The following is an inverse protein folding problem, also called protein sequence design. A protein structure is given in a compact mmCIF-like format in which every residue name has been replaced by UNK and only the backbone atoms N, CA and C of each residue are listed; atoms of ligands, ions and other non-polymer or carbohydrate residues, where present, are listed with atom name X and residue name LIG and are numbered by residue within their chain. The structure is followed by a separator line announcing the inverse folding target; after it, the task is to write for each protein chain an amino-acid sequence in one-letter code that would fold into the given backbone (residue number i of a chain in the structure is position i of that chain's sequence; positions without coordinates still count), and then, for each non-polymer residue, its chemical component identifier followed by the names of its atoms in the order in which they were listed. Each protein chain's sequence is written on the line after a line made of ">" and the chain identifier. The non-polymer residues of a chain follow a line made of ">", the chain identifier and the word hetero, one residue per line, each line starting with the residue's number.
data_IF_626770017921
#
_entry.id   IF_626770017921
#
_cell.length_a   1.000
_cell.length_b   1.000
_cell.length_c   1.000
_cell.angle_alpha   90.00
_cell.angle_beta   90.00
_cell.angle_gamma   90.00
#
_symmetry.space_group_name_H-M   'P 1'
#
loop_
_entity.id
_entity.type
_entity.pdbx_description
1 polymer ?
#
# COMPACT_ATOMS: atom_id res chain seq x y z
N UNK A 1 41.08 -29.35 26.18
CA UNK A 1 40.29 -27.97 25.83
C UNK A 1 40.05 -27.59 25.20
N UNK A 2 39.06 -27.52 24.63
CA UNK A 2 38.52 -26.79 22.97
C UNK A 2 38.55 -25.28 23.25
N UNK A 3 39.59 -24.75 21.74
CA UNK A 3 39.28 -22.99 21.98
C UNK A 3 38.34 -22.86 20.65
N UNK A 4 37.17 -23.51 19.97
CA UNK A 4 35.70 -23.47 19.89
C UNK A 4 34.89 -22.48 20.53
N UNK A 5 34.79 -22.30 21.99
CA UNK A 5 34.10 -21.69 22.42
C UNK A 5 34.57 -20.01 22.36
N UNK A 6 35.46 -19.86 21.84
CA UNK A 6 35.55 -17.70 21.96
C UNK A 6 35.46 -17.04 20.65
N UNK A 7 35.16 -18.02 19.83
CA UNK A 7 34.92 -17.27 18.17
C UNK A 7 33.14 -17.29 18.31
N UNK A 8 32.00 -18.16 18.31
CA UNK A 8 30.72 -18.35 18.95
C UNK A 8 30.10 -16.96 19.43
N UNK A 9 31.55 -16.66 20.80
CA UNK A 9 30.31 -15.65 21.49
C UNK A 9 30.92 -13.91 20.83
N UNK A 10 32.45 -13.89 20.56
CA UNK A 10 32.23 -12.73 19.29
C UNK A 10 31.36 -12.67 18.45
N UNK A 11 30.96 -13.18 17.84
CA UNK A 11 29.99 -13.67 16.81
C UNK A 11 28.53 -13.57 17.37
N UNK A 12 27.67 -14.20 17.84
CA UNK A 12 26.80 -13.86 18.62
C UNK A 12 26.65 -12.58 19.19
N UNK A 13 27.62 -11.64 19.88
CA UNK A 13 27.71 -10.23 20.34
C UNK A 13 27.47 -9.02 19.12
N UNK A 14 28.48 -9.69 17.94
CA UNK A 14 28.14 -8.59 16.71
C UNK A 14 27.20 -8.81 16.05
N UNK A 15 26.20 -9.83 16.01
CA UNK A 15 24.82 -10.49 15.30
C UNK A 15 23.97 -9.61 15.74
N UNK A 16 24.05 -9.66 17.65
CA UNK A 16 23.06 -8.87 18.90
C UNK A 16 23.16 -7.22 18.43
N UNK A 17 24.11 -6.55 18.32
CA UNK A 17 24.90 -5.15 17.93
C UNK A 17 24.23 -4.78 16.79
N UNK A 18 24.35 -5.55 15.46
CA UNK A 18 23.36 -5.34 14.83
C UNK A 18 22.46 -5.50 14.25
N UNK A 19 21.50 -6.09 14.95
CA UNK A 19 19.98 -6.50 15.37
C UNK A 19 19.68 -5.33 16.46
N UNK A 20 19.88 -4.86 16.93
CA UNK A 20 19.57 -3.77 17.92
C UNK A 20 19.81 -2.59 17.20
N UNK A 21 21.14 -2.06 16.46
CA UNK A 21 20.87 -0.82 15.37
C UNK A 21 19.73 -0.76 14.64
N UNK A 22 19.73 -1.93 13.80
CA UNK A 22 18.52 -1.55 12.83
C UNK A 22 17.57 -1.55 13.44
N UNK A 23 16.86 -2.38 14.91
CA UNK A 23 15.66 -1.90 15.99
C UNK A 23 15.86 -0.49 15.95
N UNK A 24 16.77 0.05 16.44
CA UNK A 24 17.08 1.43 17.20
C UNK A 24 16.42 2.78 15.93
N UNK A 25 16.69 2.56 14.83
CA UNK A 25 16.84 3.11 13.89
C UNK A 25 15.71 3.58 13.11
N UNK A 26 14.59 1.82 13.12
CA UNK A 26 13.65 2.56 12.76
C UNK A 26 11.97 2.47 13.98
N UNK A 27 11.04 3.49 13.23
CA UNK A 27 10.19 3.52 14.66
C UNK A 27 9.06 2.11 14.09
N UNK A 28 8.47 1.33 14.69
CA UNK A 28 7.79 0.66 14.75
C UNK A 28 6.46 0.22 15.61
N UNK A 29 6.05 1.89 16.44
CA UNK A 29 5.23 1.84 16.85
C UNK A 29 3.67 1.94 16.82
N UNK A 30 3.34 2.03 15.07
CA UNK A 30 2.54 2.07 14.48
C UNK A 30 1.59 3.13 14.85
N UNK A 31 2.40 4.53 15.27
CA UNK A 31 1.15 5.18 15.72
C UNK A 31 0.17 6.02 15.03
N UNK A 32 0.27 5.76 13.81
CA UNK A 32 -0.93 6.23 12.77
C UNK A 32 -1.62 5.06 12.38
N UNK A 33 -1.69 3.90 13.47
CA UNK A 33 -2.77 2.96 13.32
C UNK A 33 -2.43 1.94 11.84
N UNK A 34 -2.81 0.71 11.87
CA UNK A 34 -3.05 -0.19 10.55
C UNK A 34 -3.83 0.20 9.98
N UNK A 35 -5.21 0.70 10.21
CA UNK A 35 -6.46 1.11 9.59
C UNK A 35 -6.58 2.48 8.82
N UNK A 36 -6.74 2.20 7.70
CA UNK A 36 -6.88 3.86 6.79
C UNK A 36 -8.26 4.71 7.73
N UNK A 37 -7.69 5.53 8.15
CA UNK A 37 -8.78 7.04 8.11
C UNK A 37 -9.48 7.21 7.44
N UNK A 38 -9.23 6.63 5.76
CA UNK A 38 -10.05 7.21 4.22
C UNK A 38 -10.32 8.46 4.57
N UNK A 39 -9.72 9.36 5.08
CA UNK A 39 -9.98 10.95 4.36
C UNK A 39 -9.58 11.21 3.03
N UNK A 40 -10.30 11.84 2.46
CA UNK A 40 -11.26 12.29 1.28
C UNK A 40 -9.71 13.22 1.06
N UNK A 41 -9.52 14.18 1.46
CA UNK A 41 -8.06 14.88 0.50
C UNK A 41 -7.01 14.75 1.35
N UNK A 42 -5.59 14.92 0.92
CA UNK A 42 -4.43 15.17 1.64
C UNK A 42 -4.71 16.27 2.70
N UNK A 43 -4.79 15.91 3.90
CA UNK A 43 -5.05 17.40 4.91
C UNK A 43 -4.03 18.66 4.45
N UNK A 44 -4.91 19.69 5.38
CA UNK A 44 -4.46 20.80 4.66
C UNK A 44 -2.97 21.13 5.67
N UNK A 45 -2.31 20.29 6.66
CA UNK A 45 -0.90 20.61 7.57
C UNK A 45 0.00 19.92 6.68
N UNK A 46 -0.74 18.72 6.02
CA UNK A 46 0.38 17.64 5.46
C UNK A 46 0.95 18.00 3.84
N UNK A 47 -0.49 18.65 3.67
CA UNK A 47 -0.12 19.05 1.97
C UNK A 47 0.13 20.54 1.75
N UNK A 48 0.69 21.62 2.90
CA UNK A 48 1.34 22.51 3.14
C UNK A 48 2.40 22.72 3.39
N UNK A 49 3.00 21.14 4.19
CA UNK A 49 3.95 20.98 5.07
C UNK A 49 5.30 20.96 4.00
N UNK A 50 6.48 21.55 4.78
CA UNK A 50 7.56 22.15 3.82
C UNK A 50 8.15 20.86 2.91
N UNK A 51 8.46 19.72 3.72
CA UNK A 51 9.04 18.41 2.76
C UNK A 51 8.34 18.13 1.54
N UNK A 52 6.66 18.23 1.89
CA UNK A 52 6.14 18.03 0.98
C UNK A 52 5.79 19.14 -0.35
N UNK A 53 5.93 20.49 -0.32
CA UNK A 53 6.63 21.58 -1.14
C UNK A 53 7.95 21.11 -1.64
N UNK A 54 8.91 21.17 -1.20
CA UNK A 54 9.99 20.63 -1.31
C UNK A 54 10.13 19.49 -2.64
N UNK A 55 9.43 18.67 -2.20
CA UNK A 55 9.35 17.43 -3.22
C UNK A 55 8.68 17.58 -4.50
N UNK A 56 7.86 18.51 -4.28
CA UNK A 56 7.04 19.27 -5.65
C UNK A 56 8.17 20.55 -6.69
N UNK A 57 9.36 21.03 -5.99
CA UNK A 57 9.82 22.13 -6.11
C UNK A 57 10.62 21.71 -7.77
N UNK A 58 10.53 22.38 -8.38
CA UNK A 58 11.10 22.38 -9.74
C UNK A 58 10.33 20.93 -10.72
N UNK A 59 9.53 20.29 -10.39
CA UNK A 59 8.82 19.40 -11.02
C UNK A 59 7.49 20.13 -12.11
N UNK A 60 7.68 19.31 -13.10
CA UNK A 60 6.88 19.95 -14.41
C UNK A 60 5.58 18.77 -13.77
N UNK A 61 4.26 18.89 -13.40
CA UNK A 61 3.38 17.92 -12.92
C UNK A 61 2.64 17.17 -14.38
N UNK A 62 2.87 17.77 -15.11
CA UNK A 62 2.52 17.02 -16.54
C UNK A 62 3.23 16.10 -16.72
N UNK A 63 4.66 15.87 -16.34
CA UNK A 63 5.54 14.93 -16.58
C UNK A 63 5.75 13.95 -15.12
N UNK A 64 4.93 14.05 -14.28
CA UNK A 64 4.85 13.32 -12.99
C UNK A 64 3.79 11.93 -13.53
N UNK A 65 4.15 10.15 -13.59
CA UNK A 65 3.52 9.84 -13.69
C UNK A 65 3.41 9.02 -13.12
N UNK A 66 2.44 7.87 -12.05
CA UNK A 66 2.32 6.99 -11.13
C UNK A 66 2.15 5.69 -12.12
N UNK A 67 3.35 5.10 -12.25
CA UNK A 67 3.20 4.18 -13.18
C UNK A 67 3.01 3.03 -12.56
N UNK A 68 2.23 2.78 -11.45
CA UNK A 68 1.84 1.48 -10.31
C UNK A 68 0.26 1.47 -9.95
N UNK A 69 -0.64 1.97 -10.22
CA UNK A 69 -2.13 1.87 -9.99
C UNK A 69 -2.80 0.32 -10.32
N UNK A 70 -3.56 0.02 -9.45
CA UNK A 70 -3.65 -1.57 -9.85
C UNK A 70 -5.96 -0.65 -9.29
N UNK A 71 -6.55 -0.91 -10.11
CA UNK A 71 -7.90 -1.13 -10.00
C UNK A 71 -8.59 -2.70 -9.17
N UNK A 72 -8.94 -2.31 -8.24
CA UNK A 72 -9.67 -3.35 -7.26
C UNK A 72 -11.12 -3.28 -7.32
N UNK A 73 -11.60 -4.38 -7.43
CA UNK A 73 -13.35 -4.25 -7.05
C UNK A 73 -13.93 -5.89 -7.66
N UNK A 74 -14.93 -6.25 -7.17
CA UNK A 74 -15.23 -7.35 -7.41
C UNK A 74 -16.67 -7.60 -8.88
N UNK A 75 -16.82 -6.28 -8.96
CA UNK A 75 -17.54 -6.43 -10.17
C UNK A 75 -19.52 -6.22 -9.74
N UNK A 76 -19.54 -6.00 -8.51
CA UNK A 76 -20.33 -5.94 -8.09
C UNK A 76 -21.37 -4.74 -8.67
N UNK A 77 -20.90 -3.79 -8.84
CA UNK A 77 -21.39 -2.13 -10.01
C UNK A 77 -21.81 -3.10 -11.90
N UNK A 78 -21.52 -4.29 -11.46
CA UNK A 78 -21.70 -4.44 -13.57
C UNK A 78 -20.22 -4.01 -14.12
N UNK A 79 -19.36 -3.88 -13.51
CA UNK A 79 -18.17 -3.38 -14.30
C UNK A 79 -17.18 -4.44 -14.72
N UNK A 80 -17.35 -5.51 -14.43
CA UNK A 80 -16.88 -6.48 -15.23
C UNK A 80 -15.25 -6.90 -14.01
N UNK A 81 -15.23 -5.68 -13.25
CA UNK A 81 -13.94 -6.14 -12.56
C UNK A 81 -13.72 -7.54 -11.64
N UNK A 82 -12.88 -7.83 -11.36
CA UNK A 82 -12.74 -9.24 -10.74
C UNK A 82 -11.66 -9.34 -10.01
N UNK A 83 -11.69 -10.04 -8.77
CA UNK A 83 -10.74 -10.41 -7.79
C UNK A 83 -10.93 -11.87 -7.44
N UNK A 84 -9.57 -12.96 -7.27
CA UNK A 84 -9.60 -13.89 -6.84
C UNK A 84 -10.95 -14.31 -5.48
N UNK A 85 -12.06 -15.19 -5.79
CA UNK A 85 -12.99 -15.03 -4.79
C UNK A 85 -12.32 -16.10 -3.90
N UNK A 86 -10.97 -16.49 -3.90
CA UNK A 86 -10.15 -17.03 -2.99
C UNK A 86 -9.96 -16.40 -1.52
N UNK A 87 -9.99 -15.22 -2.19
CA UNK A 87 -9.04 -14.18 -0.89
C UNK A 87 -10.66 -13.44 0.00
N UNK A 88 -11.83 -14.38 -0.36
CA UNK A 88 -12.79 -13.88 0.51
C UNK A 88 -12.71 -15.33 1.62
N UNK A 89 -12.31 -16.45 1.17
CA UNK A 89 -12.48 -17.33 1.95
C UNK A 89 -11.55 -17.16 3.38
N UNK A 90 -11.91 -17.23 4.35
CA UNK A 90 -11.41 -17.21 5.72
C UNK A 90 -10.09 -18.36 5.89
N UNK A 91 -11.05 -19.60 5.54
CA UNK A 91 -9.97 -20.64 5.38
C UNK A 91 -8.34 -20.61 4.54
N UNK A 92 -8.50 -19.47 3.57
CA UNK A 92 -7.53 -19.23 2.58
C UNK A 92 -6.71 -17.93 3.81
N UNK A 93 -6.14 -17.64 5.13
CA UNK A 93 -5.83 -16.75 5.71
C UNK A 93 -4.88 -15.89 5.10
N UNK A 94 -3.97 -15.90 3.59
CA UNK A 94 -3.10 -15.36 3.17
C UNK A 94 -3.90 -14.36 2.35
N UNK A 95 -4.96 -15.06 1.71
CA UNK A 95 -6.03 -14.72 0.20
C UNK A 95 -6.38 -13.17 1.26
N UNK A 96 -6.82 -14.02 2.54
CA UNK A 96 -7.43 -13.01 3.02
C UNK A 96 -7.63 -12.06 3.49
N UNK A 97 -6.58 -11.86 4.40
CA UNK A 97 -5.61 -10.59 5.10
C UNK A 97 -5.29 -9.75 3.79
N UNK A 98 -4.86 -10.36 2.40
CA UNK A 98 -4.14 -9.52 1.73
C UNK A 98 -5.31 -8.46 1.06
N UNK A 99 -6.79 -9.30 0.86
CA UNK A 99 -8.17 -8.86 0.54
C UNK A 99 -8.63 -7.71 1.39
N UNK A 100 -8.21 -7.84 2.57
CA UNK A 100 -8.30 -6.67 4.21
C UNK A 100 -7.57 -5.79 3.66
N UNK A 101 -6.66 -5.94 3.07
CA UNK A 101 -5.59 -4.91 3.12
C UNK A 101 -5.68 -3.77 2.41
N UNK A 102 -6.27 -4.62 1.37
CA UNK A 102 -6.74 -3.96 -0.40
C UNK A 102 -7.82 -3.21 0.36
N UNK A 103 -8.85 -3.95 0.55
CA UNK A 103 -9.85 -3.09 1.32
C UNK A 103 -9.79 -1.71 2.10
N UNK A 104 -9.04 -1.83 2.90
CA UNK A 104 -8.52 -1.09 4.01
C UNK A 104 -7.79 0.21 3.05
N UNK A 105 -6.47 -0.23 2.14
CA UNK A 105 -5.81 1.19 1.71
C UNK A 105 -6.98 1.34 0.48
N UNK A 106 -7.91 0.93 0.32
CA UNK A 106 -8.54 1.68 -0.92
C UNK A 106 -10.01 2.58 -0.47
N UNK A 107 -10.30 2.32 0.60
CA UNK A 107 -11.20 2.77 1.47
C UNK A 107 -12.57 2.89 0.68
N UNK A 108 -12.67 1.12 -0.02
CA UNK A 108 -14.21 1.04 -0.88
C UNK A 108 -15.52 0.98 0.23
N UNK A 109 -16.53 1.08 -0.24
CA UNK A 109 -17.45 0.75 0.05
C UNK A 109 -18.37 -0.39 -0.15
N UNK A 110 -18.24 -1.53 0.99
CA UNK A 110 -18.74 -2.66 0.91
C UNK A 110 -20.05 -3.01 0.74
N UNK A 111 -21.20 -2.00 0.62
CA UNK A 111 -22.17 -1.91 0.37
C UNK A 111 -22.49 -2.95 -0.85
N UNK A 112 -23.65 -3.60 -1.39
CA UNK A 112 -23.54 -4.17 -2.34
C UNK A 112 -24.29 -3.14 -3.42
N UNK A 113 -22.98 -3.56 -4.71
CA UNK A 113 -23.09 -2.90 -5.63
C UNK A 113 -22.21 -1.59 -5.82
N UNK A 114 -21.18 -0.73 -4.75
CA UNK A 114 -20.70 0.02 -4.37
C UNK A 114 -19.14 -0.23 -4.39
N UNK A 115 -18.75 -1.52 -4.16
CA UNK A 115 -17.55 -1.97 -4.04
C UNK A 115 -16.44 -0.70 -5.13
N UNK A 116 -17.07 -1.56 -6.75
CA UNK A 116 -16.29 -0.83 -7.49
C UNK A 116 -16.56 0.91 -7.98
N UNK A 117 -17.55 1.22 -7.82
CA UNK A 117 -17.72 2.83 -8.08
C UNK A 117 -16.59 3.12 -6.92
N UNK A 118 -16.91 3.30 -5.77
CA UNK A 118 -16.30 3.58 -4.88
C UNK A 118 -15.03 3.62 -4.78
N UNK A 119 -14.66 2.76 -5.37
CA UNK A 119 -12.69 2.38 -5.43
C UNK A 119 -12.41 3.82 -6.67
N UNK A 120 -13.69 4.23 -8.07
CA UNK A 120 -13.01 4.35 -8.81
C UNK A 120 -13.07 6.05 -8.18
N UNK A 121 -13.84 6.52 -7.68
CA UNK A 121 -14.76 7.63 -7.05
C UNK A 121 -13.12 8.30 -5.97
N UNK A 122 -13.10 7.02 -5.18
CA UNK A 122 -11.84 6.93 -4.31
C UNK A 122 -10.31 7.51 -5.16
N UNK A 123 -10.18 7.06 -6.29
CA UNK A 123 -9.24 7.12 -7.09
C UNK A 123 -9.13 8.40 -7.81
N UNK A 124 -10.24 8.79 -8.45
CA UNK A 124 -10.72 10.19 -8.87
C UNK A 124 -10.46 11.24 -8.38
N UNK A 125 -10.61 10.96 -6.84
CA UNK A 125 -10.60 12.12 -6.15
C UNK A 125 -8.88 12.56 -5.45
N UNK A 126 -7.95 11.26 -5.16
CA UNK A 126 -7.15 11.48 -4.89
C UNK A 126 -6.09 11.74 -6.65
N UNK A 127 -6.51 11.80 -7.25
CA UNK A 127 -5.83 12.26 -8.82
C UNK A 127 -6.10 13.33 -8.83
N UNK A 128 -7.43 14.28 -8.54
CA UNK A 128 -7.33 15.60 -8.48
C UNK A 128 -6.72 16.33 -6.72
N UNK A 129 -6.52 15.71 -5.84
CA UNK A 129 -5.48 16.31 -4.88
C UNK A 129 -4.09 16.63 -5.32
N UNK A 130 -3.61 15.89 -6.78
CA UNK A 130 -2.40 16.08 -6.82
C UNK A 130 -2.04 17.36 -7.85
N UNK A 131 -0.81 18.10 -7.94
CA UNK A 131 -0.40 18.85 -8.83
C UNK A 131 -1.16 18.93 -10.20
N UNK A 132 -2.06 20.03 -10.51
CA UNK A 132 -2.39 20.09 -11.88
C UNK A 132 -2.10 19.20 -13.11
N UNK A 133 -1.88 18.32 -13.82
CA UNK A 133 -1.20 17.76 -14.97
C UNK A 133 -0.73 16.15 -14.28
N UNK A 134 -1.04 15.97 -13.63
CA UNK A 134 -0.33 14.62 -12.95
C UNK A 134 -1.03 13.22 -13.91
N UNK A 135 -0.82 11.77 -13.88
CA UNK A 135 -1.05 10.86 -14.65
C UNK A 135 -1.14 9.95 -13.64
N UNK A 136 -1.76 8.90 -14.04
CA UNK A 136 -1.81 7.96 -13.42
C UNK A 136 -1.95 6.78 -14.16
N UNK A 137 -1.26 5.63 -14.38
CA UNK A 137 -1.20 4.66 -15.35
C UNK A 137 -1.88 3.47 -14.71
N UNK A 138 -3.00 2.88 -14.86
CA UNK A 138 -3.54 1.80 -14.59
C UNK A 138 -3.57 0.82 -15.52
N UNK A 139 -2.54 -0.27 -14.47
CA UNK A 139 -2.10 -1.78 -14.52
C UNK A 139 -3.59 -2.78 -15.21
N UNK A 140 -4.13 -2.86 -16.30
CA UNK A 140 -5.10 -3.33 -16.36
C UNK A 140 -4.53 -5.17 -16.57
N UNK A 141 -4.54 -5.88 -15.66
CA UNK A 141 -4.50 -7.35 -15.97
C UNK A 141 -5.41 -8.36 -15.98
N UNK A 142 -5.64 -8.92 -16.78
CA UNK A 142 -6.63 -10.08 -17.12
C UNK A 142 -6.49 -11.04 -15.75
N UNK A 143 -7.05 -12.24 -16.22
CA UNK A 143 -6.85 -13.66 -15.31
C UNK A 143 -5.70 -13.85 -15.52
N UNK A 144 -4.45 -14.06 -14.72
CA UNK A 144 -3.50 -14.79 -14.44
C UNK A 144 -3.87 -16.67 -15.07
N UNK A 145 -2.92 -16.76 -15.74
CA UNK A 145 -3.18 -18.46 -16.17
C UNK A 145 -2.21 -18.82 -15.42
N UNK A 146 -1.60 -20.02 -15.26
CA UNK A 146 -0.76 -21.24 -14.81
C UNK A 146 -0.83 -22.09 -15.58
N UNK A 147 0.50 -22.15 -16.70
CA UNK A 147 0.73 -23.46 -17.87
C UNK A 147 0.57 -24.89 -16.77
N UNK A 148 -0.66 -25.05 -16.40
CA UNK A 148 -1.05 -26.46 -15.53
C UNK A 148 -2.16 -26.80 -16.05
#
# INVERSE_FOLDING_TARGET
>A
MTPFRIARRRLLLGAGVAACGLLAGCDFSLRDGVFNACLAELPADLREHPLVKAAWDGLDAGKVWDTHCHVFGNGDSGSGLWFNPRMEQIWNPRGYVQREFYVNASCVDERPGKVDTSFVDRLLAQCRGMAPGFHALLFGFDWARDET
#
